data_IF_705661231465
#
_entry.id   IF_705661231465
#
_cell.length_a   1.000
_cell.length_b   1.000
_cell.length_c   1.000
_cell.angle_alpha   90.00
_cell.angle_beta   90.00
_cell.angle_gamma   90.00
#
_symmetry.space_group_name_H-M   'P 1'
#
loop_
_entity.id
_entity.type
_entity.pdbx_description
1 polymer ?
#
# COMPACT_ATOMS: atom_id res chain seq x y z
N UNK A 1 9.06 12.33 21.19
CA UNK A 1 7.48 11.80 21.08
C UNK A 1 8.27 10.18 20.22
N UNK A 2 9.33 9.19 20.76
CA UNK A 2 9.24 8.10 19.68
C UNK A 2 8.63 7.15 19.17
N UNK A 3 7.90 6.98 18.25
CA UNK A 3 7.26 6.04 17.23
C UNK A 3 8.41 4.63 16.53
N UNK A 4 8.45 3.82 17.90
CA UNK A 4 8.71 2.91 17.15
C UNK A 4 8.58 1.91 18.51
N UNK A 5 7.42 1.10 17.98
CA UNK A 5 6.70 0.57 19.02
C UNK A 5 5.19 -0.25 18.36
N UNK A 6 5.43 -0.50 16.98
CA UNK A 6 4.18 -0.84 16.16
C UNK A 6 4.37 -2.49 16.47
N UNK A 7 3.97 -3.26 17.31
CA UNK A 7 3.39 -4.67 17.36
C UNK A 7 2.08 -5.32 16.86
N UNK A 8 1.76 -6.01 16.40
CA UNK A 8 0.15 -6.81 15.78
C UNK A 8 -0.29 -6.28 17.17
N UNK A 9 0.07 -7.05 18.64
CA UNK A 9 -0.31 -6.73 19.54
C UNK A 9 -1.36 -5.65 19.86
N UNK A 10 -0.47 -4.61 19.61
CA UNK A 10 -0.97 -3.08 19.75
C UNK A 10 -2.08 -2.47 18.73
N UNK A 11 -2.21 -3.00 17.78
CA UNK A 11 -3.15 -3.14 16.64
C UNK A 11 -4.56 -3.44 17.15
N UNK A 12 -4.27 -5.38 17.51
CA UNK A 12 -5.36 -5.49 18.23
C UNK A 12 -5.83 -5.21 19.59
N UNK A 13 -4.95 -4.56 20.12
CA UNK A 13 -5.96 -3.99 21.60
C UNK A 13 -6.35 -2.10 21.29
N UNK A 14 -5.72 -1.90 20.21
CA UNK A 14 -6.34 -0.59 20.06
C UNK A 14 -8.13 -0.90 19.51
N UNK A 15 -8.27 -2.00 18.37
CA UNK A 15 -9.42 -2.05 17.96
C UNK A 15 -9.93 -2.72 18.89
N UNK A 16 -9.43 -3.50 19.97
CA UNK A 16 -10.33 -3.83 21.09
C UNK A 16 -10.48 -3.16 22.11
N UNK A 17 -9.99 -2.08 22.38
CA UNK A 17 -10.39 -0.36 23.02
C UNK A 17 -11.86 -0.01 22.17
N UNK A 18 -12.05 0.02 20.94
CA UNK A 18 -12.79 0.56 20.29
C UNK A 18 -14.61 -0.28 20.96
N UNK A 19 -15.53 0.74 21.52
CA UNK A 19 -16.19 0.30 21.48
C UNK A 19 -17.52 0.02 20.71
N UNK A 20 -18.51 -1.09 21.05
CA UNK A 20 -19.80 -1.26 19.78
C UNK A 20 -19.84 0.03 18.30
N UNK A 21 -19.95 1.27 19.01
CA UNK A 21 -20.26 2.26 18.00
C UNK A 21 -18.85 3.13 16.97
N UNK A 22 -17.56 2.98 18.43
CA UNK A 22 -16.29 2.67 17.14
C UNK A 22 -15.85 1.76 15.85
N UNK A 23 -16.82 0.61 16.29
CA UNK A 23 -16.73 -0.53 15.34
C UNK A 23 -17.69 -0.74 14.46
N UNK A 24 -18.75 -0.07 14.33
CA UNK A 24 -19.81 0.09 13.66
C UNK A 24 -19.10 1.44 12.72
N UNK A 25 -19.03 2.55 13.45
CA UNK A 25 -18.08 3.26 12.52
C UNK A 25 -16.68 3.30 11.32
N UNK A 26 -15.75 2.48 12.21
CA UNK A 26 -14.88 1.73 11.45
C UNK A 26 -15.69 0.76 10.17
N UNK A 27 -16.02 -0.17 10.56
CA UNK A 27 -16.91 -0.49 9.07
C UNK A 27 -17.76 0.20 8.22
N UNK A 28 -18.34 1.03 8.52
CA UNK A 28 -19.13 2.13 7.94
C UNK A 28 -18.07 2.83 7.18
N UNK A 29 -17.01 3.49 8.06
CA UNK A 29 -15.40 4.12 7.31
C UNK A 29 -15.21 3.30 5.62
N UNK A 30 -15.14 2.09 5.90
CA UNK A 30 -14.40 1.49 5.46
C UNK A 30 -15.04 0.39 3.99
N UNK A 31 -16.37 0.21 4.34
CA UNK A 31 -17.66 -0.27 3.64
C UNK A 31 -17.86 1.53 2.43
N UNK A 32 -17.87 2.81 3.01
CA UNK A 32 -17.43 3.79 2.15
C UNK A 32 -16.50 4.32 1.06
N UNK A 33 -15.27 3.87 1.83
CA UNK A 33 -13.81 3.92 1.15
C UNK A 33 -13.81 2.77 -0.10
N UNK A 34 -14.20 1.27 0.02
CA UNK A 34 -14.36 0.59 -1.12
C UNK A 34 -15.19 0.72 -1.91
N UNK A 35 -16.44 1.24 -1.57
CA UNK A 35 -16.92 1.94 -2.43
C UNK A 35 -16.83 2.47 -3.80
N UNK A 36 -16.18 3.35 -3.02
CA UNK A 36 -15.28 4.98 -3.52
C UNK A 36 -14.69 4.19 -4.73
N UNK A 37 -13.63 3.57 -4.03
CA UNK A 37 -12.24 3.39 -4.83
C UNK A 37 -12.73 2.00 -5.88
N UNK A 38 -13.91 1.41 -5.73
CA UNK A 38 -14.84 0.79 -6.50
C UNK A 38 -15.70 1.36 -8.35
N UNK A 39 -15.83 2.65 -7.57
CA UNK A 39 -16.65 3.73 -8.14
C UNK A 39 -15.83 3.61 -9.54
N UNK A 40 -14.45 4.44 -9.05
CA UNK A 40 -13.40 5.04 -10.00
C UNK A 40 -13.19 3.86 -11.00
N UNK A 41 -12.55 2.67 -11.03
CA UNK A 41 -12.76 1.81 -12.06
C UNK A 41 -14.08 1.46 -13.31
N UNK A 42 -14.89 1.55 -12.41
CA UNK A 42 -16.15 1.21 -12.86
C UNK A 42 -16.56 2.23 -13.95
N UNK A 43 -16.69 3.50 -13.87
CA UNK A 43 -16.75 4.65 -14.08
C UNK A 43 -16.00 4.64 -15.44
N UNK A 44 -14.41 4.56 -15.52
CA UNK A 44 -13.56 4.17 -16.45
C UNK A 44 -13.92 3.29 -17.38
N UNK A 45 -14.59 2.03 -17.00
CA UNK A 45 -14.97 0.98 -17.64
C UNK A 45 -16.16 1.34 -18.68
N UNK A 46 -17.31 2.21 -17.92
CA UNK A 46 -18.20 2.85 -18.40
C UNK A 46 -18.04 3.14 -19.95
N UNK A 47 -17.56 4.28 -19.60
CA UNK A 47 -16.56 5.65 -20.33
C UNK A 47 -15.86 5.29 -21.61
N UNK A 48 -15.30 4.66 -21.42
CA UNK A 48 -14.03 3.81 -22.37
C UNK A 48 -14.62 2.28 -23.75
N UNK A 49 -15.80 2.20 -22.53
CA UNK A 49 -16.68 1.52 -23.47
C UNK A 49 -18.13 2.13 -24.01
N UNK A 50 -17.79 3.48 -24.17
CA UNK A 50 -18.32 4.47 -24.84
C UNK A 50 -20.27 4.24 -23.92
N UNK A 51 -20.48 3.33 -22.94
CA UNK A 51 -22.09 3.26 -22.58
C UNK A 51 -22.30 4.61 -21.78
N UNK A 52 -21.13 5.68 -21.42
CA UNK A 52 -21.82 6.69 -21.02
C UNK A 52 -20.69 7.77 -21.65
N UNK A 53 -21.50 9.24 -22.02
CA UNK A 53 -21.42 10.73 -22.87
C UNK A 53 -20.70 11.58 -21.93
N UNK A 54 -20.56 11.13 -20.48
CA UNK A 54 -19.91 12.16 -19.46
C UNK A 54 -18.65 12.59 -19.60
N UNK A 55 -17.75 13.74 -19.84
CA UNK A 55 -16.62 14.20 -19.64
C UNK A 55 -15.80 13.52 -18.78
N UNK A 56 -14.63 13.47 -18.76
CA UNK A 56 -13.42 12.73 -17.87
C UNK A 56 -13.22 13.26 -16.49
N UNK A 57 -13.41 14.64 -16.74
CA UNK A 57 -13.80 14.82 -15.05
C UNK A 57 -14.65 14.80 -14.03
N UNK A 58 -15.72 14.20 -14.64
CA UNK A 58 -17.09 13.34 -14.09
C UNK A 58 -16.85 12.53 -13.83
N UNK A 59 -15.98 11.08 -15.04
CA UNK A 59 -15.67 9.65 -13.98
C UNK A 59 -14.62 9.68 -13.33
N UNK A 60 -13.95 10.61 -13.27
CA UNK A 60 -12.70 10.79 -12.18
C UNK A 60 -13.30 11.63 -10.65
N UNK A 61 -14.85 11.80 -10.70
CA UNK A 61 -15.39 12.13 -9.11
C UNK A 61 -15.11 11.36 -8.26
N UNK A 62 -15.01 10.21 -8.19
CA UNK A 62 -14.92 9.47 -6.89
C UNK A 62 -13.58 9.49 -6.15
N UNK A 63 -12.73 9.85 -7.80
CA UNK A 63 -11.03 9.66 -7.11
C UNK A 63 -10.90 11.09 -6.56
N UNK A 64 -11.52 12.18 -6.94
CA UNK A 64 -11.23 13.62 -6.48
C UNK A 64 -11.42 14.10 -5.39
N UNK A 65 -12.88 12.94 -4.47
CA UNK A 65 -13.13 12.96 -3.22
C UNK A 65 -11.90 12.36 -2.46
N UNK A 66 -11.39 11.18 -2.87
CA UNK A 66 -10.20 11.05 -2.19
C UNK A 66 -9.24 11.87 -2.26
N UNK A 67 -8.88 12.32 -3.21
CA UNK A 67 -7.29 13.43 -3.33
C UNK A 67 -7.98 14.62 -2.08
N UNK A 68 -9.51 15.09 -2.25
CA UNK A 68 -9.77 16.00 -1.17
C UNK A 68 -9.30 15.43 0.26
N UNK A 69 -9.68 14.15 0.50
CA UNK A 69 -9.37 13.79 1.78
C UNK A 69 -8.25 13.47 2.18
N UNK A 70 -7.07 13.07 1.24
CA UNK A 70 -5.53 12.79 1.21
C UNK A 70 -4.50 13.98 1.41
N UNK A 71 -4.99 15.14 0.52
CA UNK A 71 -3.67 16.15 0.17
C UNK A 71 -4.68 17.30 1.22
N UNK A 72 -5.96 16.95 1.88
CA UNK A 72 -6.09 18.34 2.61
C UNK A 72 -5.68 17.69 4.03
N UNK A 73 -5.76 16.51 4.41
CA UNK A 73 -4.76 15.16 5.46
C UNK A 73 -3.58 15.93 4.98
N UNK A 74 -2.81 16.06 4.14
CA UNK A 74 -1.52 16.62 4.22
C UNK A 74 -1.50 17.54 3.94
N UNK A 75 -1.87 18.80 3.65
CA UNK A 75 -2.13 19.87 3.84
C UNK A 75 -2.13 20.39 5.52
N UNK A 76 -3.30 19.70 6.59
CA UNK A 76 -3.05 20.10 7.45
C UNK A 76 -1.99 19.66 8.04
N UNK A 77 -1.48 18.33 8.18
CA UNK A 77 0.17 17.73 8.68
C UNK A 77 0.74 18.91 8.35
N UNK A 78 0.88 19.85 6.95
CA UNK A 78 1.66 20.66 6.38
C UNK A 78 1.81 21.68 7.48
N UNK A 79 0.99 22.29 7.61
CA UNK A 79 0.14 23.19 8.94
C UNK A 79 0.70 23.68 10.00
N UNK A 80 0.78 21.92 11.11
CA UNK A 80 0.71 21.81 12.43
C UNK A 80 2.18 21.08 12.62
N UNK A 81 3.50 21.14 11.36
CA UNK A 81 4.33 20.42 11.40
C UNK A 81 5.29 20.72 10.98
N UNK A 82 6.51 21.02 11.34
CA UNK A 82 7.64 21.62 10.69
C UNK A 82 8.41 20.47 10.34
N UNK A 83 8.81 21.18 8.46
CA UNK A 83 10.13 20.18 8.03
C UNK A 83 9.47 19.68 7.05
N UNK A 84 7.81 19.46 6.21
CA UNK A 84 7.20 18.55 5.85
C UNK A 84 6.83 19.50 4.03
N UNK A 85 7.23 20.84 4.22
CA UNK A 85 7.09 21.38 2.71
C UNK A 85 7.56 20.66 1.55
N UNK A 86 8.70 20.07 1.51
CA UNK A 86 9.30 18.86 0.34
C UNK A 86 8.46 17.80 0.24
N UNK A 87 7.96 17.30 1.43
CA UNK A 87 7.24 15.78 1.16
C UNK A 87 5.65 16.54 0.29
N UNK A 88 4.82 17.10 0.82
CA UNK A 88 3.86 17.73 0.06
C UNK A 88 3.67 18.90 -1.26
N UNK A 89 5.15 19.37 -1.60
CA UNK A 89 5.39 19.99 -2.75
C UNK A 89 5.83 18.68 -3.71
N UNK A 90 6.09 17.77 -3.72
CA UNK A 90 6.72 16.23 -4.07
C UNK A 90 5.06 15.67 -4.24
N UNK A 91 4.75 15.62 -3.48
CA UNK A 91 3.33 14.58 -3.36
C UNK A 91 1.82 15.39 -4.60
N UNK A 92 2.27 16.63 -4.25
CA UNK A 92 1.30 17.59 -4.98
C UNK A 92 1.67 17.27 -6.87
N UNK A 93 2.97 16.75 -7.30
CA UNK A 93 3.41 16.61 -8.70
C UNK A 93 2.30 15.56 -8.55
N UNK A 94 1.68 14.40 -7.98
CA UNK A 94 0.90 13.72 -8.39
C UNK A 94 -0.67 14.01 -8.60
N UNK A 95 -1.02 14.85 -7.87
CA UNK A 95 -2.65 15.52 -8.16
C UNK A 95 -2.10 16.27 -9.50
N UNK A 96 -1.28 16.83 -9.79
CA UNK A 96 -1.23 17.87 -11.15
C UNK A 96 -1.10 17.06 -12.41
N UNK A 97 -0.33 15.52 -12.00
CA UNK A 97 -0.47 14.68 -13.03
C UNK A 97 -1.43 14.42 -13.56
N UNK A 98 -2.62 14.15 -12.50
CA UNK A 98 -4.09 14.05 -12.81
C UNK A 98 -4.63 14.49 -13.29
N UNK A 99 -4.67 15.70 -12.39
CA UNK A 99 -5.29 16.63 -13.43
C UNK A 99 -5.29 16.75 -14.90
N UNK A 100 -3.92 17.22 -15.25
CA UNK A 100 -3.23 17.18 -16.89
C UNK A 100 -3.85 15.95 -17.41
N UNK A 101 -3.82 14.69 -16.92
CA UNK A 101 -4.20 13.38 -17.60
C UNK A 101 -5.86 13.95 -17.84
N UNK A 102 -6.93 14.29 -17.52
CA UNK A 102 -8.08 14.38 -17.28
C UNK A 102 -8.15 15.88 -18.47
N UNK A 103 -7.67 16.98 -18.25
CA UNK A 103 -7.71 17.89 -19.19
C UNK A 103 -7.02 17.60 -20.43
N UNK A 104 -6.34 16.10 -21.12
CA UNK A 104 -5.89 16.22 -21.95
C UNK A 104 -6.68 14.67 -22.46
N UNK A 105 -7.46 13.84 -21.60
CA UNK A 105 -8.53 13.12 -21.77
C UNK A 105 -10.03 13.79 -22.02
N UNK A 106 -10.50 14.51 -21.78
CA UNK A 106 -11.74 15.80 -22.34
C UNK A 106 -11.34 16.72 -23.48
N UNK A 107 -9.86 16.57 -23.93
CA UNK A 107 -8.93 17.44 -25.11
C UNK A 107 -9.36 19.02 -25.14
N UNK A 108 -9.17 19.43 -23.30
CA UNK A 108 -8.89 20.58 -23.48
C UNK A 108 -7.82 21.20 -23.59
N UNK A 109 -6.96 20.25 -23.47
CA UNK A 109 -5.37 20.10 -23.88
C UNK A 109 -4.90 19.59 -24.84
N UNK A 110 -4.23 19.94 -25.80
CA UNK A 110 -3.37 19.29 -27.57
C UNK A 110 -1.87 18.74 -26.94
N UNK A 111 -1.27 18.85 -26.01
CA UNK A 111 -0.29 18.74 -25.21
C UNK A 111 0.08 17.04 -25.48
N UNK A 112 1.56 16.99 -26.16
CA UNK A 112 1.68 15.23 -26.17
C UNK A 112 1.30 14.81 -24.92
N UNK A 113 0.76 13.20 -24.64
CA UNK A 113 1.13 12.87 -23.34
C UNK A 113 2.17 13.03 -22.36
N UNK A 114 3.41 12.38 -23.35
CA UNK A 114 4.74 12.62 -22.51
C UNK A 114 5.22 13.81 -22.22
N UNK A 115 4.61 14.95 -22.15
CA UNK A 115 4.58 16.41 -22.15
C UNK A 115 3.62 16.41 -20.30
N UNK A 116 2.64 15.89 -20.52
CA UNK A 116 1.33 16.24 -19.95
C UNK A 116 2.40 15.10 -17.85
N UNK A 117 2.72 14.42 -18.26
CA UNK A 117 3.41 13.35 -17.51
C UNK A 117 4.36 13.63 -17.55
N UNK A 118 4.71 15.15 -17.55
CA UNK A 118 6.17 15.60 -16.96
C UNK A 118 5.99 15.48 -15.31
N UNK A 119 4.97 16.42 -14.62
CA UNK A 119 5.25 16.22 -13.12
C UNK A 119 5.28 14.55 -12.68
N UNK A 120 5.01 13.77 -13.27
CA UNK A 120 5.02 12.34 -12.81
C UNK A 120 6.44 12.03 -13.27
N UNK A 121 7.18 12.13 -14.03
CA UNK A 121 8.52 12.12 -13.83
C UNK A 121 9.25 12.82 -13.27
N UNK A 122 9.35 14.11 -12.73
CA UNK A 122 9.53 14.66 -11.89
C UNK A 122 9.54 13.89 -10.34
N UNK A 123 8.17 13.78 -10.26
CA UNK A 123 8.46 12.56 -8.69
C UNK A 123 9.10 11.54 -8.87
N UNK A 124 9.15 10.82 -9.77
CA UNK A 124 9.86 9.63 -9.82
C UNK A 124 11.35 9.86 -9.61
N UNK A 125 11.98 10.74 -10.41
CA UNK A 125 12.87 11.01 -10.36
C UNK A 125 13.76 11.92 -8.72
N UNK A 126 12.92 12.76 -8.27
CA UNK A 126 12.80 12.71 -6.78
C UNK A 126 13.07 11.99 -5.92
N UNK A 127 12.07 10.60 -6.26
CA UNK A 127 11.78 9.69 -5.35
C UNK A 127 13.32 8.49 -5.43
N UNK A 128 13.92 8.40 -6.87
CA UNK A 128 15.12 7.50 -6.95
C UNK A 128 16.70 8.53 -6.36
N UNK A 129 16.16 10.09 -6.77
CA UNK A 129 17.16 10.66 -5.49
C UNK A 129 17.61 10.38 -4.01
N UNK A 130 15.93 10.74 -3.46
CA UNK A 130 15.75 9.89 -2.10
C UNK A 130 16.17 8.54 -1.75
N UNK A 131 16.00 7.84 -2.28
CA UNK A 131 16.14 6.41 -2.60
C UNK A 131 17.73 6.54 -2.51
N UNK A 132 18.51 6.82 -3.25
CA UNK A 132 19.78 6.75 -3.05
C UNK A 132 20.74 7.79 -2.19
N UNK A 133 20.32 8.68 -2.23
CA UNK A 133 20.72 9.93 -0.80
C UNK A 133 20.59 9.33 0.31
N UNK A 134 19.53 8.66 0.79
CA UNK A 134 18.88 8.06 2.15
C UNK A 134 19.66 6.91 2.19
N UNK A 135 20.06 5.70 1.27
CA UNK A 135 20.81 4.63 1.18
C UNK A 135 22.47 5.02 1.38
N UNK A 136 23.15 5.91 0.60
CA UNK A 136 24.65 6.91 0.95
C UNK A 136 24.87 6.99 2.35
N UNK A 137 23.74 7.89 2.75
CA UNK A 137 23.80 8.68 4.16
C UNK A 137 23.67 7.08 5.12
N UNK A 138 22.83 6.73 4.94
CA UNK A 138 22.69 5.77 6.15
C UNK A 138 24.07 3.99 6.09
N UNK A 139 24.61 4.13 4.54
CA UNK A 139 25.70 3.94 4.53
C UNK A 139 27.03 3.91 5.65
N UNK A 140 26.93 5.67 5.21
CA UNK A 140 28.19 6.77 6.18
C UNK A 140 28.15 6.31 7.79
N UNK A 141 26.36 6.39 7.95
CA UNK A 141 26.26 6.13 9.30
C UNK A 141 27.46 4.57 9.53
N UNK A 142 26.44 3.50 9.29
CA UNK A 142 26.80 1.85 9.83
C UNK A 142 28.61 1.91 9.24
N UNK A 143 29.27 2.83 8.22
CA UNK A 143 31.28 2.89 8.16
C UNK A 143 30.70 3.23 9.68
N UNK A 144 30.68 4.54 10.09
CA UNK A 144 31.12 4.95 11.36
C UNK A 144 30.98 4.24 12.90
N UNK A 145 29.70 3.65 12.37
CA UNK A 145 29.23 2.77 14.18
C UNK A 145 29.85 1.74 13.51
N UNK A 146 30.74 1.29 12.77
CA UNK A 146 31.79 -0.13 12.70
C UNK A 146 33.15 0.18 12.74
N UNK A 147 33.66 1.67 12.97
CA UNK A 147 34.77 1.76 13.53
C UNK A 147 35.28 1.60 14.79
N UNK A 148 33.92 1.36 15.85
CA UNK A 148 34.40 1.77 17.29
C UNK A 148 33.34 0.62 17.73
N UNK A 149 33.36 -0.53 16.78
CA UNK A 149 32.59 -1.79 17.34
C UNK A 149 32.99 -2.46 17.83
N UNK A 150 32.51 -3.35 18.59
CA UNK A 150 33.34 -5.24 18.45
C UNK A 150 32.99 -6.07 17.17
N UNK A 151 34.02 -7.38 17.05
CA UNK A 151 34.26 -8.10 16.16
C UNK A 151 33.12 -8.83 16.11
N UNK A 152 31.78 -9.12 16.92
CA UNK A 152 30.24 -9.88 16.50
C UNK A 152 29.74 -8.55 16.01
N UNK A 153 29.71 -7.40 16.78
CA UNK A 153 28.79 -6.33 16.10
C UNK A 153 28.70 -6.06 14.44
N UNK A 154 30.25 -6.20 14.20
CA UNK A 154 31.05 -5.41 12.53
C UNK A 154 30.44 -6.77 11.90
N UNK A 155 30.50 -8.11 11.82
CA UNK A 155 29.30 -9.03 11.27
C UNK A 155 27.96 -8.34 11.45
N UNK A 156 27.15 -7.76 12.31
CA UNK A 156 25.92 -7.88 12.64
C UNK A 156 25.55 -6.47 11.02
N UNK A 157 26.50 -5.60 10.96
CA UNK A 157 26.86 -4.22 10.58
C UNK A 157 26.76 -4.53 9.26
N UNK A 158 27.73 -5.23 8.55
CA UNK A 158 28.15 -5.84 7.00
C UNK A 158 26.96 -6.83 6.42
N UNK A 159 26.15 -7.10 7.44
CA UNK A 159 24.85 -7.97 6.93
C UNK A 159 24.19 -7.02 6.79
N UNK A 160 23.98 -5.91 7.80
CA UNK A 160 22.75 -5.03 7.68
C UNK A 160 23.19 -3.71 6.36
N UNK A 161 24.36 -3.91 6.17
CA UNK A 161 24.64 -3.04 4.58
C UNK A 161 24.34 -3.81 3.16
N UNK A 162 24.35 -5.03 3.44
CA UNK A 162 24.28 -5.88 2.07
C UNK A 162 22.49 -6.02 2.17
N UNK A 163 21.92 -5.52 3.05
CA UNK A 163 20.21 -5.87 3.20
C UNK A 163 19.45 -4.16 2.60
N UNK A 164 20.52 -3.06 3.06
CA UNK A 164 20.64 -1.73 2.56
C UNK A 164 21.16 -2.06 0.86
N UNK A 165 21.82 -2.13 0.86
CA UNK A 165 22.45 -2.27 -0.56
C UNK A 165 21.31 -2.94 -1.66
N UNK A 166 20.85 -3.95 -0.98
CA UNK A 166 19.79 -4.54 -1.78
C UNK A 166 18.62 -4.07 -2.10
N UNK A 167 18.22 -3.24 -1.12
CA UNK A 167 16.90 -2.48 -0.63
C UNK A 167 17.00 -1.58 -1.87
N UNK A 168 18.31 -0.75 -1.96
CA UNK A 168 18.43 0.15 -2.78
C UNK A 168 18.32 0.48 -3.51
N UNK A 169 19.19 -1.28 -4.45
CA UNK A 169 19.12 -1.07 -5.74
C UNK A 169 17.73 -1.78 -6.37
N UNK A 170 16.54 -2.26 -5.77
CA UNK A 170 15.91 -3.09 -5.69
C UNK A 170 14.47 -2.19 -5.84
N UNK A 171 14.64 -0.71 -5.09
CA UNK A 171 13.77 0.22 -5.19
C UNK A 171 14.30 1.28 -6.70
N UNK A 172 15.24 1.68 -6.53
CA UNK A 172 15.81 2.41 -7.43
C UNK A 172 15.28 1.29 -8.65
N UNK A 173 15.91 0.96 -9.20
CA UNK A 173 15.29 -0.50 -10.27
C UNK A 173 13.76 -0.28 -10.56
N UNK A 174 13.44 -0.68 -9.76
CA UNK A 174 11.87 -0.79 -9.79
C UNK A 174 11.18 0.60 -10.28
N UNK A 175 11.76 1.81 -9.89
CA UNK A 175 11.27 3.03 -9.78
C UNK A 175 11.61 3.44 -11.45
N UNK A 176 12.85 3.36 -12.09
CA UNK A 176 13.56 3.22 -13.72
C UNK A 176 12.78 2.81 -14.35
N UNK A 177 12.14 1.05 -14.07
CA UNK A 177 11.07 0.05 -14.64
C UNK A 177 10.27 0.81 -15.03
N UNK A 178 9.43 1.71 -14.00
CA UNK A 178 8.35 2.67 -14.24
C UNK A 178 8.46 3.69 -14.50
N UNK A 179 9.48 4.74 -14.92
CA UNK A 179 9.62 5.87 -16.00
C UNK A 179 9.49 5.29 -17.31
N UNK A 180 10.54 3.78 -17.12
CA UNK A 180 10.65 3.78 -19.05
C UNK A 180 9.19 3.40 -19.35
N UNK A 181 8.05 2.69 -18.55
CA UNK A 181 6.83 1.97 -18.67
C UNK A 181 5.82 3.15 -19.31
N UNK A 182 6.11 4.22 -18.36
CA UNK A 182 5.27 5.45 -18.71
C UNK A 182 5.65 6.00 -19.69
N UNK A 183 7.06 6.49 -20.10
CA UNK A 183 7.35 6.79 -21.57
C UNK A 183 7.15 6.18 -22.62
N UNK A 184 7.45 4.74 -22.61
CA UNK A 184 7.13 4.07 -23.55
C UNK A 184 5.50 3.68 -24.12
N UNK A 185 4.60 4.20 -22.83
CA UNK A 185 3.09 4.34 -23.12
C UNK A 185 3.16 5.71 -23.56
N UNK A 186 3.26 6.89 -23.34
CA UNK A 186 3.30 8.23 -23.66
C UNK A 186 3.74 8.54 -25.19
N UNK A 187 4.61 7.27 -25.29
CA UNK A 187 4.97 7.72 -26.90
C UNK A 187 4.11 7.06 -28.14
N UNK A 188 3.75 5.63 -27.38
CA UNK A 188 3.19 4.81 -28.23
C UNK A 188 1.82 5.58 -27.96
N UNK A 189 1.30 6.08 -27.38
CA UNK A 189 -0.26 7.31 -27.11
C UNK A 189 -0.36 8.06 -28.38
N UNK A 190 1.49 8.80 -28.07
CA UNK A 190 1.25 10.01 -29.23
C UNK A 190 1.55 9.55 -30.66
N UNK A 191 1.50 8.48 -31.10
CA UNK A 191 1.29 7.80 -32.71
C UNK A 191 3.11 7.81 -33.03
N UNK A 192 4.13 8.20 -31.72
CA UNK A 192 5.31 8.24 -32.30
C UNK A 192 6.38 6.31 -32.37
N UNK A 193 5.42 5.26 -31.98
CA UNK A 193 6.04 4.06 -31.85
C UNK A 193 4.91 3.60 -32.32
N UNK A 194 4.48 3.54 -34.04
CA UNK A 194 2.75 2.68 -34.50
C UNK A 194 3.02 1.31 -34.52
N UNK A 195 4.73 1.39 -35.34
CA UNK A 195 5.02 -0.58 -36.09
C UNK A 195 5.12 -0.92 -34.12
N UNK A 196 5.16 -0.42 -33.08
CA UNK A 196 5.49 -1.38 -31.93
C UNK A 196 4.37 -1.91 -31.20
N UNK A 197 3.80 -3.34 -31.55
CA UNK A 197 3.33 -3.95 -30.56
C UNK A 197 3.04 -3.43 -29.06
N UNK A 198 1.86 -3.85 -27.96
CA UNK A 198 1.32 -3.27 -27.29
C UNK A 198 2.25 -4.36 -26.41
N UNK A 199 2.49 -5.80 -26.65
CA UNK A 199 2.96 -6.32 -26.20
C UNK A 199 4.90 -6.08 -25.56
N UNK A 200 5.29 -5.31 -26.47
CA UNK A 200 6.71 -4.68 -26.54
C UNK A 200 6.58 -3.00 -25.74
N UNK A 201 5.62 -2.37 -26.31
CA UNK A 201 5.25 -1.22 -25.22
C UNK A 201 5.12 -1.80 -23.63
N UNK A 202 5.38 -2.97 -23.42
CA UNK A 202 4.94 -3.54 -21.97
C UNK A 202 5.79 -4.30 -21.48
N UNK A 203 7.20 -4.72 -21.39
CA UNK A 203 7.86 -4.93 -21.40
C UNK A 203 8.92 -5.08 -20.19
N UNK A 204 8.55 -3.43 -19.88
CA UNK A 204 8.96 -3.08 -18.20
C UNK A 204 8.20 -3.66 -17.51
N UNK A 205 6.44 -4.32 -17.81
CA UNK A 205 5.84 -4.84 -17.01
C UNK A 205 6.07 -5.89 -17.27
N UNK A 206 6.13 -6.67 -17.84
CA UNK A 206 6.74 -8.62 -18.12
C UNK A 206 8.11 -8.58 -17.65
N UNK A 207 8.40 -7.75 -17.19
CA UNK A 207 9.88 -7.93 -16.30
C UNK A 207 9.10 -8.11 -14.68
N UNK A 208 8.62 -6.72 -14.64
CA UNK A 208 7.73 -6.95 -12.95
C UNK A 208 7.07 -8.30 -12.81
N UNK A 209 6.02 -8.87 -13.61
CA UNK A 209 5.30 -10.23 -13.58
C UNK A 209 6.36 -11.44 -13.28
N UNK A 210 7.49 -11.45 -14.20
CA UNK A 210 8.39 -12.41 -14.26
C UNK A 210 8.76 -12.58 -12.50
N UNK A 211 9.10 -11.42 -12.21
CA UNK A 211 10.06 -10.92 -10.83
C UNK A 211 8.82 -11.50 -9.46
N UNK A 212 7.65 -11.42 -9.95
CA UNK A 212 6.24 -11.25 -9.44
C UNK A 212 5.87 -12.94 -8.86
N UNK A 213 6.29 -13.54 -9.73
CA UNK A 213 5.83 -15.30 -9.93
C UNK A 213 7.28 -15.56 -9.50
N UNK A 214 8.17 -15.34 -9.72
CA UNK A 214 9.39 -15.85 -8.96
C UNK A 214 9.32 -15.70 -6.97
N UNK A 215 8.66 -15.28 -6.57
CA UNK A 215 8.22 -15.11 -5.07
C UNK A 215 7.19 -16.05 -4.45
N UNK A 216 6.17 -16.80 -5.00
CA UNK A 216 5.63 -17.96 -4.99
C UNK A 216 6.95 -18.98 -4.42
N UNK A 217 7.36 -19.60 -6.04
CA UNK A 217 8.85 -19.91 -5.74
C UNK A 217 9.43 -19.87 -4.55
N UNK A 218 9.64 -19.08 -4.67
CA UNK A 218 10.71 -18.50 -3.66
C UNK A 218 10.49 -18.70 -2.06
N UNK A 219 9.10 -18.92 -2.23
CA UNK A 219 8.50 -18.88 -0.61
C UNK A 219 8.16 -20.64 -0.57
N UNK A 220 8.25 -21.08 -1.77
CA UNK A 220 7.82 -22.84 -1.42
C UNK A 220 8.88 -23.33 -1.08
N UNK A 221 9.94 -23.15 -1.18
CA UNK A 221 11.59 -23.63 -1.39
C UNK A 221 11.80 -23.46 0.36
N UNK A 222 11.52 -21.62 0.75
CA UNK A 222 12.12 -21.45 1.66
C UNK A 222 11.10 -21.84 3.17
N UNK A 223 10.10 -21.95 2.61
CA UNK A 223 9.09 -21.83 4.16
C UNK A 223 9.30 -23.18 4.85
N UNK A 224 9.23 -22.75 5.62
CA UNK A 224 9.29 -23.82 7.03
C UNK A 224 8.00 -24.57 7.39
N UNK A 225 6.75 -23.88 7.05
CA UNK A 225 5.63 -24.39 7.25
C UNK A 225 4.99 -25.79 6.89
N UNK A 226 3.90 -26.22 7.89
CA UNK A 226 3.40 -27.82 7.16
C UNK A 226 2.44 -27.93 6.24
N UNK A 227 1.84 -26.56 5.90
CA UNK A 227 1.11 -26.18 4.85
C UNK A 227 2.15 -25.24 3.63
N UNK A 228 3.36 -25.82 3.15
CA UNK A 228 3.95 -25.18 2.25
C UNK A 228 3.64 -25.27 0.89
N UNK A 229 2.38 -25.85 0.40
CA UNK A 229 2.51 -26.03 -0.94
C UNK A 229 1.17 -25.52 -1.03
N UNK A 230 -0.02 -25.47 -0.04
CA UNK A 230 -1.64 -24.37 0.31
C UNK A 230 -0.50 -22.98 -0.29
N UNK A 231 0.34 -22.56 0.92
CA UNK A 231 0.36 -21.16 0.52
C UNK A 231 0.83 -20.91 -0.54
N UNK A 232 1.99 -21.32 -1.27
CA UNK A 232 2.13 -21.34 -2.67
C UNK A 232 1.95 -21.61 -2.92
N UNK A 233 0.59 -22.10 -3.49
CA UNK A 233 -0.93 -22.33 -4.59
C UNK A 233 -1.58 -21.33 -4.27
N UNK A 234 -1.75 -20.80 -3.12
CA UNK A 234 -2.26 -19.15 -2.74
C UNK A 234 -2.20 -18.28 -3.05
N UNK A 235 -0.73 -18.08 -2.84
CA UNK A 235 0.33 -16.93 -2.99
C UNK A 235 0.26 -17.09 -4.78
N UNK A 236 0.27 -18.07 -5.09
CA UNK A 236 0.39 -17.88 -7.13
C UNK A 236 -1.26 -17.53 -7.59
N UNK A 237 -2.19 -18.43 -6.87
CA UNK A 237 -3.39 -17.70 -7.61
C UNK A 237 -3.61 -16.03 -6.79
N UNK A 238 -3.13 -15.64 -5.99
CA UNK A 238 -3.03 -14.30 -6.17
C UNK A 238 -2.43 -13.29 -6.89
N UNK A 239 -0.85 -13.46 -7.01
CA UNK A 239 0.06 -13.13 -8.23
C UNK A 239 -0.68 -13.16 -9.51
N UNK A 240 -1.15 -14.65 -9.91
CA UNK A 240 -2.40 -14.48 -11.10
C UNK A 240 -3.22 -13.67 -11.10
N UNK A 241 -4.05 -13.02 -10.74
CA UNK A 241 -5.22 -12.55 -10.25
C UNK A 241 -4.67 -11.08 -10.31
N UNK A 242 -3.41 -10.87 -9.79
CA UNK A 242 -2.42 -9.42 -9.82
C UNK A 242 -2.20 -9.58 -11.05
N UNK A 243 -1.80 -10.14 -11.67
CA UNK A 243 -1.49 -9.63 -13.08
C UNK A 243 -1.94 -10.07 -14.41
N UNK A 244 -3.21 -10.82 -14.27
CA UNK A 244 -4.26 -11.08 -15.54
C UNK A 244 -4.77 -9.87 -15.83
N UNK A 245 -5.22 -8.91 -15.38
CA UNK A 245 -5.19 -7.34 -16.41
C UNK A 245 -4.18 -6.76 -16.89
N UNK A 246 -3.29 -6.97 -17.18
CA UNK A 246 -2.35 -6.45 -17.65
C UNK A 246 -2.11 -7.65 -19.41
N UNK A 247 -2.26 -9.06 -18.74
CA UNK A 247 -2.28 -9.64 -20.39
C UNK A 247 -3.68 -8.78 -21.09
N UNK A 248 -4.90 -9.25 -20.22
CA UNK A 248 -5.92 -8.79 -21.06
C UNK A 248 -6.18 -7.18 -21.71
N UNK A 249 -5.57 -6.08 -21.07
CA UNK A 249 -5.32 -5.11 -21.54
C UNK A 249 -4.62 -4.84 -22.23
N UNK A 250 -3.57 -5.75 -22.33
CA UNK A 250 -2.66 -6.01 -23.76
C UNK A 250 -3.12 -6.57 -25.21
N UNK A 251 -3.96 -7.50 -24.88
CA UNK A 251 -5.36 -8.28 -26.07
C UNK A 251 -6.43 -7.24 -26.16
N UNK A 252 -6.52 -6.75 -25.55
CA UNK A 252 -7.37 -5.34 -25.71
C UNK A 252 -7.02 -4.42 -26.85
N UNK A 253 -5.60 -3.55 -26.47
CA UNK A 253 -4.97 -2.82 -26.56
C UNK A 253 -4.44 -3.35 -28.69
N UNK A 254 -3.96 -4.49 -28.20
CA UNK A 254 -4.10 -5.01 -29.50
C UNK A 254 -4.90 -4.61 -30.45
N UNK A 255 -6.25 -4.83 -30.20
CA UNK A 255 -7.28 -4.79 -30.92
C UNK A 255 -8.77 -5.92 -30.99
N UNK A 256 -8.58 -6.38 -29.69
CA UNK A 256 -9.15 -7.55 -29.29
C UNK A 256 -10.38 -6.80 -28.42
N UNK A 257 -11.73 -7.35 -29.68
CA UNK A 257 -12.98 -6.74 -29.49
C UNK A 257 -13.30 -7.31 -27.62
N UNK A 258 -13.23 -6.45 -26.38
CA UNK A 258 -13.53 -7.22 -25.36
C UNK A 258 -14.25 -5.90 -24.46
N UNK A 259 -14.62 -6.52 -23.34
CA UNK A 259 -15.82 -5.18 -22.79
C UNK A 259 -14.46 -4.84 -21.14
N UNK A 260 -14.18 -3.25 -20.96
CA UNK A 260 -13.13 -2.92 -20.13
C UNK A 260 -13.40 -3.30 -18.99
N UNK A 261 -14.63 -3.65 -18.17
CA UNK A 261 -14.95 -4.12 -17.10
C UNK A 261 -14.52 -5.81 -16.85
N UNK A 262 -14.04 -6.55 -18.32
CA UNK A 262 -13.38 -8.07 -18.55
C UNK A 262 -12.25 -7.74 -17.51
N UNK A 263 -11.39 -6.89 -18.16
CA UNK A 263 -10.01 -6.66 -17.92
C UNK A 263 -9.63 -6.00 -16.56
N UNK A 264 -10.41 -5.28 -15.89
CA UNK A 264 -10.73 -4.76 -13.99
C UNK A 264 -11.59 -5.83 -13.04
N UNK A 265 -12.26 -7.02 -13.78
CA UNK A 265 -13.00 -8.25 -12.66
C UNK A 265 -11.77 -8.51 -11.95
N UNK A 266 -10.74 -9.03 -12.36
CA UNK A 266 -9.85 -9.84 -11.31
C UNK A 266 -9.68 -8.92 -10.51
N UNK A 267 -8.91 -7.88 -10.68
CA UNK A 267 -8.87 -6.57 -9.66
C UNK A 267 -10.11 -6.69 -8.56
N UNK A 268 -11.31 -6.21 -9.07
CA UNK A 268 -12.36 -6.05 -8.15
C UNK A 268 -12.92 -7.43 -7.49
N UNK A 269 -12.47 -8.27 -8.21
CA UNK A 269 -12.77 -9.65 -6.97
C UNK A 269 -11.68 -10.00 -5.92
N UNK A 270 -10.20 -9.34 -6.10
CA UNK A 270 -9.62 -9.48 -5.01
C UNK A 270 -9.82 -8.67 -4.35
N UNK A 271 -10.11 -7.51 -4.35
CA UNK A 271 -10.77 -6.17 -3.74
C UNK A 271 -12.10 -6.62 -2.90
N UNK A 272 -12.73 -7.20 -3.49
CA UNK A 272 -14.13 -7.99 -2.77
C UNK A 272 -13.56 -8.91 -1.49
N UNK A 273 -12.79 -9.91 -2.15
CA UNK A 273 -12.05 -10.64 -0.94
C UNK A 273 -11.47 -10.56 0.48
N UNK A 274 -10.84 -8.93 -0.24
CA UNK A 274 -10.13 -8.63 1.14
C UNK A 274 -11.00 -7.64 2.13
N UNK A 275 -11.97 -7.32 1.29
CA UNK A 275 -13.48 -6.74 2.07
C UNK A 275 -13.66 -7.27 3.14
N UNK A 276 -14.06 -8.61 2.55
CA UNK A 276 -14.87 -10.08 3.55
C UNK A 276 -13.66 -10.37 4.64
N UNK A 277 -12.67 -10.39 4.10
CA UNK A 277 -11.57 -10.49 5.20
C UNK A 277 -11.48 -9.72 6.35
N UNK A 278 -11.44 -8.21 5.85
CA UNK A 278 -11.58 -7.54 6.72
C UNK A 278 -12.64 -7.11 7.54
N UNK A 279 -13.68 -7.31 7.28
CA UNK A 279 -15.01 -7.52 7.53
C UNK A 279 -15.08 -8.76 8.55
N UNK A 280 -15.13 -9.86 8.30
CA UNK A 280 -14.76 -11.10 8.94
C UNK A 280 -13.97 -10.47 10.21
N UNK A 281 -12.51 -10.08 10.23
CA UNK A 281 -11.80 -9.52 11.17
C UNK A 281 -12.48 -8.78 12.02
N UNK A 282 -12.95 -7.18 11.65
CA UNK A 282 -13.88 -6.37 12.39
C UNK A 282 -14.58 -7.23 13.60
N UNK A 283 -15.46 -8.19 12.48
CA UNK A 283 -16.83 -8.52 13.15
C UNK A 283 -16.48 -9.55 14.58
N UNK A 284 -15.24 -10.63 13.82
CA UNK A 284 -14.66 -11.59 15.27
C UNK A 284 -14.21 -11.02 16.05
N UNK A 285 -13.18 -9.57 16.05
CA UNK A 285 -13.02 -8.34 17.40
C UNK A 285 -14.25 -8.16 17.93
N UNK A 286 -15.10 -8.25 17.65
CA UNK A 286 -16.58 -8.11 18.00
C UNK A 286 -16.95 -8.93 19.13
N UNK A 287 -16.76 -10.08 18.93
CA UNK A 287 -17.24 -11.58 19.67
C UNK A 287 -16.70 -11.87 20.52
N UNK A 288 -15.39 -12.26 21.09
CA UNK A 288 -14.53 -12.37 21.71
C UNK A 288 -15.30 -11.09 23.33
N UNK A 289 -15.43 -10.54 23.23
CA UNK A 289 -15.95 -9.24 23.87
C UNK A 289 -17.14 -9.82 24.62
N UNK A 290 -18.08 -10.05 24.15
CA UNK A 290 -19.19 -10.52 24.31
C UNK A 290 -19.77 -11.68 25.24
N UNK A 291 -18.55 -12.66 25.17
CA UNK A 291 -18.21 -13.99 25.76
C UNK A 291 -17.43 -13.59 27.06
N UNK A 292 -16.78 -12.07 27.58
CA UNK A 292 -16.03 -12.70 28.48
C UNK A 292 -17.20 -11.47 29.53
N UNK A 293 -18.60 -11.10 28.75
CA UNK A 293 -19.17 -9.93 29.80
C UNK A 293 -20.36 -10.97 30.10
N UNK A 294 -20.70 -12.43 29.59
CA UNK A 294 -21.31 -13.79 30.12
C UNK A 294 -20.58 -14.12 31.12
N UNK A 295 -20.67 -14.34 32.21
CA UNK A 295 -20.75 -14.87 33.50
C UNK A 295 -19.47 -14.33 34.08
N UNK A 296 -19.67 -13.26 35.22
CA UNK A 296 -19.01 -12.76 36.09
C UNK A 296 -19.85 -13.88 37.39
N UNK A 297 -18.74 -15.20 37.93
CA UNK A 297 -19.31 -15.41 38.68
C UNK A 297 -19.79 -14.26 39.99
N UNK A 298 -20.80 -14.58 40.66
CA UNK A 298 -21.12 -13.38 41.88
C UNK A 298 -20.17 -13.52 43.02
N UNK A 299 -18.95 -12.84 42.91
CA UNK A 299 -18.03 -12.94 44.31
C UNK A 299 -19.02 -12.51 45.39
N UNK A 300 -19.49 -13.73 46.18
CA UNK A 300 -19.87 -13.52 47.32
C UNK A 300 -18.84 -12.96 48.40
N UNK A 301 -18.86 -11.74 48.92
CA UNK A 301 -18.84 -10.99 50.21
C UNK A 301 -18.39 -12.20 51.31
N UNK A 302 -17.10 -12.57 51.37
CA UNK A 302 -16.70 -12.91 52.71
C UNK A 302 -15.63 -11.74 53.28
N UNK A 303 -16.23 -11.37 54.57
CA UNK A 303 -15.86 -10.45 55.09
C UNK A 303 -14.78 -10.90 56.11
N UNK A 304 -13.49 -10.75 55.98
CA UNK A 304 -12.44 -11.64 56.85
C UNK A 304 -12.45 -9.86 57.79
N UNK A 305 -12.21 -10.12 58.78
CA UNK A 305 -11.96 -9.70 60.26
C UNK A 305 -10.72 -8.68 60.15
N UNK A 306 -10.70 -7.37 60.65
CA UNK A 306 -9.14 -6.74 60.56
C UNK A 306 -8.50 -7.68 61.33
N UNK A 307 -6.42 -7.19 60.95
CA UNK A 307 -5.61 -7.96 61.55
C UNK A 307 -5.41 -6.38 62.63
N UNK A 308 -5.45 -7.10 64.00
CA UNK A 308 -4.82 -6.43 64.82
C UNK A 308 -3.47 -6.59 65.41
N UNK A 309 -2.68 -5.49 65.54
CA UNK A 309 -1.64 -5.39 66.05
C UNK A 309 -1.18 -5.51 67.16
N UNK A 310 -0.10 -6.62 67.33
CA UNK A 310 0.27 -6.46 68.96
C UNK A 310 1.49 -7.60 69.06
N UNK A 311 2.41 -7.92 69.47
CA UNK A 311 3.83 -8.31 70.18
C UNK A 311 4.92 -7.61 69.55
N UNK A 312 5.53 -6.41 69.94
CA UNK A 312 6.61 -6.11 71.01
C UNK A 312 7.80 -6.97 70.44
N UNK A 313 9.04 -5.91 70.40
CA UNK A 313 10.09 -6.17 70.44
C UNK A 313 11.11 -7.14 71.22
N UNK A 314 11.44 -7.79 71.21
CA UNK A 314 13.01 -8.28 71.70
C UNK A 314 13.97 -8.46 70.88
N UNK A 315 15.37 -7.50 71.21
CA UNK A 315 16.32 -7.55 71.38
C UNK A 315 17.14 -8.65 71.78
N UNK A 316 18.00 -9.19 71.53
CA UNK A 316 19.56 -9.94 71.99
C UNK A 316 19.65 -10.43 71.47
N UNK A 317 21.13 -9.73 70.84
CA UNK A 317 22.53 -10.49 70.55
C UNK A 317 22.67 -10.99 69.36
#
# INVERSE_FOLDING_TARGET
>A
MNVRGWNVDNISTTVSHFGFQGRFLTLVLTLVHFFIVLAFPILCCLRVDKLISSSWTLVFTPLWILDVIYYGSLLFLLIFSDGKLYTFCKDLLLFIVQVLIVLRLDRDVEWNLVTVLTPYFTYEFLSVLEAVSGGLLRDQMLVNDSVNAGISQIENIQTERQLLFKAVVRKTGLSLLRIVQTLLIGMKADGRLQDASWWRVLIPVWILVVYLFWYPIKKYIESTSTYRLLDAVLTTGVVFMLVAPFFLLTERLEGKSMSSFSIVIPWMLLMGVAFLFLFCAISLAGSERIIQSGVQPTRRHAQSPPYRNDYVGVDMD
#
